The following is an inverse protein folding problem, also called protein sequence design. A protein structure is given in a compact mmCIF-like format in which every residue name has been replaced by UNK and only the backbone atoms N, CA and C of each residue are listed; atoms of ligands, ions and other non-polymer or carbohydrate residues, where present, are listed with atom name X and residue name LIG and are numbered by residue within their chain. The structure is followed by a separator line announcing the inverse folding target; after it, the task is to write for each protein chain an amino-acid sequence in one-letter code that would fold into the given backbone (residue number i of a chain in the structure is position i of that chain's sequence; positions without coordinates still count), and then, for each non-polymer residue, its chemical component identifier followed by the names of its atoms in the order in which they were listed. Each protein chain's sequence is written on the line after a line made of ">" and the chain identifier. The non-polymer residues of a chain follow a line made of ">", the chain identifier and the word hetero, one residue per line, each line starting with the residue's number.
data_IF_241313891422
#
_entry.id   IF_241313891422
#
_cell.length_a   1.000
_cell.length_b   1.000
_cell.length_c   1.000
_cell.angle_alpha   90.00
_cell.angle_beta   90.00
_cell.angle_gamma   90.00
#
_symmetry.space_group_name_H-M   'P 1'
#
loop_
_entity.id
_entity.type
_entity.pdbx_description
1 polymer ?
#
# COMPACT_ATOMS: atom_id res chain seq x y z
N UNK A 1 -10.22 -21.33 -18.63
CA UNK A 1 -9.97 -19.89 -18.23
C UNK A 1 -11.16 -18.99 -17.80
N UNK A 2 -11.58 -18.28 -16.57
CA UNK A 2 -12.43 -18.14 -16.24
C UNK A 2 -12.28 -16.85 -16.48
N UNK A 3 -13.45 -16.55 -17.65
CA UNK A 3 -13.58 -14.72 -17.96
C UNK A 3 -14.57 -13.93 -16.21
N UNK A 4 -13.42 -13.36 -15.84
CA UNK A 4 -14.33 -12.64 -14.91
C UNK A 4 -15.06 -11.63 -15.40
N UNK A 5 -16.55 -11.87 -14.69
CA UNK A 5 -17.30 -10.50 -15.43
C UNK A 5 -17.23 -9.06 -13.96
N UNK A 6 -16.45 -8.42 -14.09
CA UNK A 6 -15.69 -7.64 -13.29
C UNK A 6 -17.33 -6.52 -13.21
N UNK A 7 -17.78 -5.80 -12.51
CA UNK A 7 -18.58 -4.93 -12.39
C UNK A 7 -19.02 -3.97 -13.83
N UNK A 8 -19.74 -3.69 -14.42
CA UNK A 8 -19.68 -2.88 -15.26
C UNK A 8 -18.56 -1.40 -15.14
N UNK A 9 -17.45 -1.20 -16.15
CA UNK A 9 -17.25 -0.11 -15.71
C UNK A 9 -15.50 -0.17 -15.07
N UNK A 10 -15.73 -1.38 -14.90
CA UNK A 10 -14.24 -1.55 -13.93
C UNK A 10 -13.51 -2.69 -14.91
N UNK A 11 -12.05 -2.36 -15.07
CA UNK A 11 -11.25 -3.33 -15.51
C UNK A 11 -9.79 -3.84 -14.77
N UNK A 12 -9.71 -4.92 -15.14
CA UNK A 12 -8.86 -5.96 -14.14
C UNK A 12 -7.73 -5.76 -14.96
N UNK A 13 -6.44 -5.96 -14.23
CA UNK A 13 -5.16 -6.37 -14.79
C UNK A 13 -5.45 -7.57 -15.59
N UNK A 14 -4.66 -7.76 -16.83
CA UNK A 14 -5.05 -8.43 -18.04
C UNK A 14 -4.43 -9.85 -17.20
N UNK A 15 -5.49 -10.99 -17.45
CA UNK A 15 -5.58 -11.79 -16.81
C UNK A 15 -4.16 -12.85 -17.05
N UNK A 16 -3.86 -12.39 -18.04
CA UNK A 16 -2.54 -13.48 -18.59
C UNK A 16 -1.08 -13.30 -17.98
N UNK A 17 -1.08 -12.33 -16.95
CA UNK A 17 0.19 -11.83 -16.75
C UNK A 17 0.11 -11.60 -15.36
N UNK A 18 1.01 -12.90 -14.83
CA UNK A 18 0.74 -12.95 -13.44
C UNK A 18 2.14 -12.44 -12.28
N UNK A 19 3.67 -12.14 -12.93
CA UNK A 19 4.99 -12.42 -12.84
C UNK A 19 5.01 -10.69 -12.11
N UNK A 20 5.60 -10.55 -10.31
CA UNK A 20 6.01 -9.83 -9.75
C UNK A 20 7.66 -10.26 -9.79
N UNK A 21 8.14 -9.48 -10.11
CA UNK A 21 9.95 -9.60 -9.88
C UNK A 21 10.61 -8.80 -8.49
N UNK A 22 11.75 -9.30 -8.10
CA UNK A 22 12.25 -8.37 -7.12
C UNK A 22 13.57 -8.30 -7.63
N UNK A 23 13.96 -7.22 -7.69
CA UNK A 23 15.52 -7.11 -8.36
C UNK A 23 16.80 -7.68 -7.38
N UNK A 24 17.30 -8.06 -7.31
CA UNK A 24 18.71 -8.65 -6.56
C UNK A 24 19.86 -8.71 -7.05
N UNK A 25 20.77 -8.18 -6.83
CA UNK A 25 22.25 -8.03 -7.60
C UNK A 25 22.29 -8.02 -8.77
N UNK A 26 21.32 -6.79 -9.29
CA UNK A 26 21.06 -6.37 -10.61
C UNK A 26 20.61 -7.47 -11.37
N UNK A 27 19.64 -8.54 -10.84
CA UNK A 27 19.13 -9.55 -11.99
C UNK A 27 17.67 -9.52 -10.84
N UNK A 28 16.58 -9.93 -12.04
CA UNK A 28 15.00 -9.58 -11.78
C UNK A 28 15.10 -11.30 -11.40
N UNK A 29 14.51 -11.56 -9.99
CA UNK A 29 14.04 -12.92 -9.33
C UNK A 29 12.48 -13.04 -9.47
N UNK A 30 12.07 -13.94 -9.97
CA UNK A 30 10.59 -14.18 -9.66
C UNK A 30 9.97 -14.14 -8.45
N UNK A 31 9.09 -12.81 -7.63
CA UNK A 31 8.64 -13.42 -6.57
C UNK A 31 7.97 -14.58 -6.31
N UNK A 32 7.80 -15.59 -5.41
CA UNK A 32 7.41 -17.21 -5.30
C UNK A 32 5.71 -16.67 -5.05
N UNK A 33 5.43 -17.48 -5.64
CA UNK A 33 3.66 -17.67 -5.85
C UNK A 33 3.14 -18.00 -4.17
N UNK A 34 2.16 -17.86 -3.35
CA UNK A 34 1.16 -18.22 -2.38
C UNK A 34 1.84 -17.51 -1.30
N UNK A 35 2.26 -15.78 -1.50
CA UNK A 35 2.50 -14.94 -0.28
C UNK A 35 1.24 -14.39 -0.19
N UNK A 36 0.80 -14.38 1.34
CA UNK A 36 -0.46 -14.63 1.66
C UNK A 36 -0.40 -13.64 2.83
N UNK A 37 -0.66 -12.39 2.94
CA UNK A 37 -0.60 -11.11 3.91
C UNK A 37 0.88 -11.03 3.64
N UNK A 38 1.58 -11.03 2.92
CA UNK A 38 3.39 -10.99 2.66
C UNK A 38 3.96 -12.40 2.89
N UNK A 39 3.62 -13.53 3.61
CA UNK A 39 4.02 -14.46 4.58
C UNK A 39 3.90 -15.86 3.45
N UNK A 40 5.36 -16.17 2.57
CA UNK A 40 4.87 -17.56 1.70
C UNK A 40 4.52 -18.69 3.00
N UNK A 41 3.13 -18.91 2.22
CA UNK A 41 2.63 -20.20 2.53
C UNK A 41 2.59 -21.21 1.37
N UNK A 42 3.02 -21.13 0.63
CA UNK A 42 3.47 -22.22 -0.53
C UNK A 42 5.39 -22.05 -0.26
N UNK A 43 5.41 -23.36 0.38
CA UNK A 43 6.84 -23.93 0.41
C UNK A 43 7.73 -24.31 -0.48
N UNK A 44 7.19 -25.20 -1.24
CA UNK A 44 7.71 -26.13 -2.67
C UNK A 44 7.98 -24.57 -3.67
N UNK A 45 7.11 -23.47 -3.43
CA UNK A 45 6.62 -22.29 -4.27
C UNK A 45 8.63 -21.76 -3.88
N UNK A 46 8.52 -21.14 -2.61
CA UNK A 46 9.77 -20.51 -1.63
C UNK A 46 10.99 -21.62 -2.40
N UNK A 47 11.16 -22.97 -2.00
CA UNK A 47 11.79 -23.81 -1.92
C UNK A 47 12.51 -23.38 -3.53
N UNK A 48 11.81 -23.73 -4.60
CA UNK A 48 12.11 -23.07 -5.91
C UNK A 48 12.86 -21.89 -6.19
N UNK A 49 12.53 -21.21 -5.25
CA UNK A 49 12.60 -19.28 -5.79
C UNK A 49 14.37 -19.19 -5.57
N UNK A 50 14.90 -19.01 -6.48
CA UNK A 50 15.81 -18.02 -6.64
C UNK A 50 16.11 -16.79 -5.86
N UNK A 51 15.18 -16.53 -4.98
CA UNK A 51 15.30 -14.89 -4.43
C UNK A 51 16.24 -15.09 -3.28
N UNK A 52 15.75 -16.26 -2.73
CA UNK A 52 16.38 -16.42 -1.20
C UNK A 52 17.75 -17.27 -0.83
N UNK A 53 18.13 -17.38 -0.67
CA UNK A 53 19.62 -18.40 0.06
C UNK A 53 18.74 -19.58 0.53
N UNK A 54 19.39 -20.90 0.70
CA UNK A 54 18.77 -21.95 1.10
C UNK A 54 18.82 -21.97 2.65
N UNK A 55 20.00 -21.18 3.47
CA UNK A 55 19.75 -21.20 4.49
C UNK A 55 18.24 -19.92 5.14
N UNK A 56 18.09 -19.11 4.18
CA UNK A 56 16.49 -17.95 4.49
C UNK A 56 15.67 -19.00 4.68
N UNK A 57 15.67 -20.22 3.13
CA UNK A 57 14.69 -20.91 3.01
C UNK A 57 14.38 -21.94 4.17
N UNK A 58 15.55 -22.40 4.74
CA UNK A 58 15.36 -23.50 5.82
C UNK A 58 15.15 -22.55 6.99
N UNK A 59 15.41 -21.47 7.06
CA UNK A 59 14.73 -20.77 8.15
C UNK A 59 13.30 -20.02 8.50
N UNK A 60 13.06 -19.63 7.41
CA UNK A 60 11.26 -20.01 7.22
C UNK A 60 10.78 -21.14 7.51
N UNK A 61 11.36 -22.72 6.82
CA UNK A 61 10.49 -23.66 7.59
C UNK A 61 10.77 -24.29 8.61
N UNK A 62 11.46 -23.51 9.92
CA UNK A 62 11.42 -23.61 11.16
C UNK A 62 10.78 -22.66 12.08
N UNK A 63 9.57 -21.62 10.87
CA UNK A 63 8.89 -21.17 11.56
C UNK A 63 8.00 -21.45 12.40
N UNK A 64 7.49 -22.90 12.20
CA UNK A 64 6.46 -23.54 12.47
C UNK A 64 7.04 -24.32 14.22
N UNK A 65 7.60 -24.19 14.41
CA UNK A 65 8.24 -24.63 15.51
C UNK A 65 8.80 -23.32 16.20
N UNK A 66 8.60 -21.97 16.17
CA UNK A 66 9.25 -20.99 17.12
C UNK A 66 8.62 -20.69 17.89
N UNK A 67 8.50 -20.62 18.98
CA UNK A 67 7.59 -19.83 20.28
C UNK A 67 6.77 -18.16 20.13
N UNK A 68 5.58 -18.39 20.21
CA UNK A 68 5.07 -17.07 20.19
C UNK A 68 5.99 -16.10 21.10
N UNK A 69 6.05 -14.55 20.85
CA UNK A 69 6.27 -14.03 21.68
C UNK A 69 4.94 -13.86 22.70
N UNK A 70 5.32 -13.69 24.14
CA UNK A 70 4.57 -12.46 25.29
C UNK A 70 4.39 -11.16 25.30
N UNK A 71 3.22 -11.07 25.95
CA UNK A 71 3.18 -9.68 25.98
C UNK A 71 2.18 -9.57 24.46
N UNK A 72 1.98 -7.47 24.42
CA UNK A 72 1.32 -6.58 23.87
C UNK A 72 1.98 -5.63 23.56
N UNK A 73 3.05 -5.51 23.67
CA UNK A 73 4.50 -4.30 23.30
C UNK A 73 4.13 -4.76 21.57
N UNK A 74 4.11 -3.31 21.36
CA UNK A 74 4.17 -3.18 19.77
C UNK A 74 5.72 -3.40 19.15
N UNK A 75 6.06 -3.99 17.85
CA UNK A 75 7.23 -4.13 17.42
C UNK A 75 7.17 -3.61 15.76
N UNK A 76 8.49 -3.56 15.51
CA UNK A 76 8.45 -3.05 13.87
C UNK A 76 7.91 -4.21 13.35
N UNK A 77 7.70 -3.81 11.94
CA UNK A 77 7.48 -4.89 10.77
C UNK A 77 8.57 -5.79 10.41
N UNK A 78 10.03 -4.93 10.73
CA UNK A 78 11.25 -5.62 10.38
C UNK A 78 11.57 -6.02 12.05
N UNK A 79 11.47 -6.00 12.93
CA UNK A 79 11.80 -6.98 14.17
C UNK A 79 11.19 -8.29 14.27
N UNK A 80 9.44 -7.96 13.66
CA UNK A 80 8.61 -9.05 13.55
C UNK A 80 9.14 -10.16 12.79
N UNK A 81 9.58 -10.04 11.63
CA UNK A 81 9.69 -10.53 10.45
C UNK A 81 10.84 -10.87 10.65
N UNK A 82 11.89 -10.99 11.03
CA UNK A 82 13.33 -10.98 11.50
C UNK A 82 13.27 -12.23 12.61
N UNK A 83 12.63 -11.82 13.52
CA UNK A 83 12.51 -12.85 14.50
C UNK A 83 11.45 -14.05 14.06
N UNK A 84 10.52 -14.00 13.33
CA UNK A 84 9.45 -15.10 13.01
C UNK A 84 10.23 -16.16 11.33
N UNK A 85 10.85 -15.77 10.52
CA UNK A 85 11.44 -15.99 9.68
C UNK A 85 12.84 -15.55 9.01
N UNK A 86 13.44 -14.56 9.67
CA UNK A 86 14.83 -14.12 9.29
C UNK A 86 15.06 -13.21 8.81
N UNK A 87 16.08 -12.22 8.67
CA UNK A 87 16.73 -11.54 8.24
C UNK A 87 16.56 -11.18 6.70
N UNK A 88 17.10 -12.03 6.06
CA UNK A 88 16.87 -12.38 4.10
C UNK A 88 15.84 -12.13 4.16
N UNK A 89 14.70 -12.45 4.54
CA UNK A 89 13.46 -12.71 3.72
C UNK A 89 13.14 -11.63 4.56
N UNK A 90 13.05 -10.82 5.43
CA UNK A 90 12.59 -9.18 5.39
C UNK A 90 13.45 -8.51 4.81
N UNK A 91 14.60 -8.52 4.22
CA UNK A 91 15.37 -7.76 3.19
C UNK A 91 15.00 -7.69 2.01
N UNK A 92 14.93 -8.90 1.57
CA UNK A 92 14.67 -9.51 0.10
C UNK A 92 12.98 -9.83 -0.21
N UNK A 93 12.16 -9.94 0.36
CA UNK A 93 10.99 -10.11 0.47
C UNK A 93 10.05 -9.31 0.82
N UNK A 94 10.08 -8.68 2.49
CA UNK A 94 8.98 -8.54 2.82
C UNK A 94 9.24 -6.49 2.34
N UNK A 95 10.48 -6.03 3.18
CA UNK A 95 10.71 -5.04 2.70
C UNK A 95 10.43 -4.31 1.42
N UNK A 96 10.77 -4.87 -0.11
CA UNK A 96 10.96 -3.96 -0.63
C UNK A 96 8.78 -4.21 -1.34
N UNK A 97 8.17 -4.94 -1.07
CA UNK A 97 6.48 -5.28 -0.71
C UNK A 97 6.37 -4.04 -0.20
N UNK A 98 7.02 -3.64 1.07
CA UNK A 98 6.52 -2.95 2.43
C UNK A 98 6.79 -1.14 1.54
N UNK A 99 7.92 -0.66 1.25
CA UNK A 99 8.13 -0.14 0.44
C UNK A 99 7.32 0.38 -0.22
N UNK A 100 6.48 -0.52 -1.44
CA UNK A 100 5.67 -0.37 -2.71
C UNK A 100 3.90 0.41 -1.72
N UNK A 101 3.74 -0.43 -0.54
CA UNK A 101 2.82 -0.02 0.10
C UNK A 101 2.39 1.20 0.45
N UNK A 102 3.41 1.21 1.30
CA UNK A 102 3.53 2.44 2.50
C UNK A 102 4.66 3.45 2.45
N UNK A 103 5.39 2.82 2.08
CA UNK A 103 6.72 4.36 1.33
C UNK A 103 7.53 4.59 2.57
N UNK A 104 7.46 3.87 3.57
CA UNK A 104 8.09 3.89 4.60
C UNK A 104 8.91 2.60 4.86
N UNK A 105 9.99 3.23 6.09
CA UNK A 105 11.26 1.79 6.71
C UNK A 105 10.31 1.39 7.63
N UNK A 106 10.49 0.06 7.02
CA UNK A 106 9.83 -1.43 7.92
C UNK A 106 10.59 -1.20 9.39
N UNK A 107 11.63 -0.34 10.03
CA UNK A 107 12.18 -0.86 11.07
C UNK A 107 11.20 -0.02 12.13
N UNK A 108 10.47 1.24 11.37
CA UNK A 108 9.77 1.92 11.96
C UNK A 108 8.47 1.91 11.80
N UNK A 109 7.89 1.08 11.08
CA UNK A 109 6.66 0.37 10.83
C UNK A 109 6.15 -0.23 11.78
N UNK A 110 5.02 0.04 12.53
CA UNK A 110 4.27 -0.21 13.99
C UNK A 110 3.56 -1.66 12.75
N UNK A 111 3.78 -2.75 13.62
CA UNK A 111 3.22 -3.72 13.19
C UNK A 111 1.73 -4.19 13.63
N UNK A 112 1.34 -3.57 14.79
CA UNK A 112 0.01 -3.22 15.12
C UNK A 112 -0.94 -2.51 14.44
N UNK A 113 -0.06 -1.40 13.99
CA UNK A 113 -0.79 -0.19 12.83
C UNK A 113 -1.14 -0.73 11.82
N UNK A 114 -0.47 -1.80 11.29
CA UNK A 114 -0.32 -2.36 9.82
C UNK A 114 -1.03 -3.18 9.72
N UNK A 115 -0.22 -4.51 9.83
CA UNK A 115 -0.35 -5.96 10.08
C UNK A 115 -1.32 -6.28 11.28
N UNK A 116 -1.73 -5.61 12.05
CA UNK A 116 -2.49 -6.46 13.79
C UNK A 116 -2.87 -7.97 13.31
N UNK A 117 -3.18 -8.30 12.23
CA UNK A 117 -3.64 -9.83 11.88
C UNK A 117 -2.54 -10.54 11.80
N UNK A 118 -1.14 -10.31 11.77
CA UNK A 118 -0.17 -11.30 11.71
C UNK A 118 0.31 -11.45 13.11
N UNK A 119 0.43 -10.28 14.26
CA UNK A 119 0.04 -10.75 15.45
C UNK A 119 -0.75 -11.61 15.96
N UNK A 120 -2.13 -11.46 15.81
CA UNK A 120 -2.94 -11.85 16.33
C UNK A 120 -2.55 -13.63 15.81
N UNK A 121 -2.50 -14.38 14.58
CA UNK A 121 -2.11 -15.50 13.75
C UNK A 121 -1.08 -15.81 14.67
N UNK A 122 0.28 -15.49 15.25
CA UNK A 122 0.86 -15.71 16.03
C UNK A 122 0.33 -16.15 17.73
N UNK A 123 -0.70 -14.98 18.08
CA UNK A 123 -0.95 -15.65 19.31
C UNK A 123 -1.96 -16.58 19.74
N UNK A 124 -2.70 -17.07 18.47
CA UNK A 124 -3.57 -17.90 18.08
C UNK A 124 -3.34 -18.91 17.94
N UNK A 125 -2.00 -19.06 16.99
CA UNK A 125 -2.08 -20.53 16.53
C UNK A 125 -0.12 -20.77 16.84
N UNK A 126 0.62 -19.73 17.27
CA UNK A 126 2.17 -20.07 17.46
C UNK A 126 2.74 -20.09 16.40
N UNK A 127 2.10 -20.01 15.42
CA UNK A 127 2.88 -19.87 13.85
C UNK A 127 1.95 -19.08 13.06
N UNK A 128 2.62 -18.37 12.00
CA UNK A 128 2.01 -17.48 11.01
C UNK A 128 1.44 -18.57 9.79
N UNK A 129 2.36 -19.16 9.10
CA UNK A 129 2.30 -20.36 8.44
C UNK A 129 1.20 -21.53 8.81
N UNK A 130 0.90 -21.76 9.89
CA UNK A 130 0.06 -22.46 10.30
C UNK A 130 -1.20 -22.01 10.43
N UNK A 131 -1.45 -20.78 11.30
CA UNK A 131 -2.23 -19.50 11.28
C UNK A 131 -3.18 -19.65 9.74
N UNK A 132 -2.32 -19.17 8.97
CA UNK A 132 -2.82 -18.63 7.64
C UNK A 132 -3.33 -20.20 6.74
N UNK A 133 -2.41 -21.14 6.71
CA UNK A 133 -3.03 -22.69 6.11
C UNK A 133 -5.03 -22.54 6.73
N UNK A 134 -4.93 -23.01 7.79
CA UNK A 134 -6.03 -23.13 9.13
C UNK A 134 -7.26 -21.97 8.23
N UNK A 135 -7.19 -20.78 8.33
CA UNK A 135 -7.79 -19.97 7.46
C UNK A 135 -7.91 -19.66 6.50
N UNK A 136 -7.15 -20.60 5.30
CA UNK A 136 -7.59 -20.39 4.06
C UNK A 136 -8.28 -21.70 3.88
N UNK A 137 -8.22 -22.85 4.73
CA UNK A 137 -9.55 -23.91 4.79
C UNK A 137 -10.42 -23.42 5.06
N UNK A 138 -10.92 -22.27 5.53
CA UNK A 138 -12.26 -21.98 6.27
C UNK A 138 -12.73 -21.10 5.40
N UNK A 139 -12.44 -21.26 4.08
CA UNK A 139 -12.56 -19.21 3.59
C UNK A 139 -12.73 -19.75 1.50
N UNK A 140 -13.50 -20.67 1.70
CA UNK A 140 -14.11 -21.39 0.33
C UNK A 140 -14.93 -20.60 -0.66
N UNK A 141 -15.27 -19.78 -0.11
CA UNK A 141 -16.68 -19.14 -0.85
C UNK A 141 -16.51 -17.64 -1.03
N UNK A 142 -15.39 -17.20 -1.17
CA UNK A 142 -15.24 -15.34 -1.36
C UNK A 142 -15.04 -15.12 -2.41
N UNK A 143 -15.46 -14.79 -3.30
CA UNK A 143 -15.08 -14.28 -4.75
C UNK A 143 -14.00 -13.47 -5.07
N UNK A 144 -13.15 -14.62 -5.54
CA UNK A 144 -11.80 -13.72 -6.09
C UNK A 144 -11.54 -13.08 -7.37
N UNK A 145 -11.21 -11.53 -7.15
CA UNK A 145 -10.78 -10.68 -7.89
C UNK A 145 -9.82 -10.31 -8.68
N UNK A 146 -9.31 -9.96 -9.49
CA UNK A 146 -7.72 -9.48 -9.94
C UNK A 146 -7.06 -8.97 -8.77
N UNK A 147 -6.12 -9.26 -8.49
CA UNK A 147 -5.00 -8.55 -7.26
C UNK A 147 -4.65 -7.10 -7.67
N UNK A 148 -5.35 -6.43 -8.94
CA UNK A 148 -4.89 -5.07 -9.49
C UNK A 148 -6.10 -4.85 -9.95
N UNK A 149 -6.86 -4.12 -10.35
CA UNK A 149 -8.40 -3.58 -10.65
C UNK A 149 -8.08 -1.97 -10.62
N UNK A 150 -8.77 -1.51 -11.25
CA UNK A 150 -9.11 -0.02 -11.99
C UNK A 150 -9.89 0.33 -12.98
N UNK A 151 -10.18 1.42 -13.15
CA UNK A 151 -11.03 1.67 -14.42
C UNK A 151 -10.28 2.26 -15.49
N UNK A 152 -11.30 2.03 -17.09
CA UNK A 152 -10.68 2.37 -18.46
C UNK A 152 -9.88 3.56 -18.25
N UNK A 153 -10.49 4.54 -17.91
CA UNK A 153 -9.52 5.98 -17.84
C UNK A 153 -8.88 6.37 -16.69
N UNK A 154 -8.33 5.65 -15.52
CA UNK A 154 -7.63 6.13 -14.87
C UNK A 154 -8.62 5.78 -13.44
N UNK A 155 -8.20 6.00 -12.34
CA UNK A 155 -8.70 6.36 -10.82
C UNK A 155 -9.13 7.73 -11.44
N UNK A 156 -8.88 8.32 -11.43
CA UNK A 156 -9.51 10.16 -11.82
C UNK A 156 -11.20 9.60 -12.16
N UNK A 157 -11.33 8.58 -12.52
CA UNK A 157 -13.25 7.99 -12.82
C UNK A 157 -13.70 8.13 -11.59
N UNK A 158 -13.18 7.13 -10.60
CA UNK A 158 -13.82 7.15 -9.28
C UNK A 158 -13.87 8.80 -8.49
N UNK A 159 -13.35 9.90 -8.57
CA UNK A 159 -13.43 10.95 -8.35
C UNK A 159 -14.62 11.65 -8.79
N UNK A 160 -14.35 12.00 -10.10
CA UNK A 160 -15.36 12.61 -11.25
C UNK A 160 -16.90 11.62 -10.90
N UNK A 161 -17.00 10.33 -10.39
CA UNK A 161 -18.13 9.60 -10.63
C UNK A 161 -19.11 10.32 -9.33
N UNK A 162 -18.02 10.11 -7.98
CA UNK A 162 -18.39 10.94 -6.55
C UNK A 162 -18.84 12.21 -6.57
N UNK A 163 -17.86 13.21 -7.32
CA UNK A 163 -18.32 14.14 -7.48
C UNK A 163 -19.35 14.46 -8.44
N UNK A 164 -20.05 13.85 -9.20
CA UNK A 164 -21.05 13.68 -10.26
C UNK A 164 -22.42 13.65 -9.27
N UNK A 165 -21.82 12.66 -8.06
CA UNK A 165 -23.28 12.05 -7.24
C UNK A 165 -23.49 13.24 -6.45
N UNK A 166 -22.55 13.94 -6.19
CA UNK A 166 -22.88 15.02 -4.79
C UNK A 166 -24.44 15.95 -5.35
N UNK A 167 -25.10 16.15 -4.09
CA UNK A 167 -26.43 16.31 -4.39
C UNK A 167 -26.26 17.61 -2.91
N UNK A 168 -26.70 18.96 -3.21
CA UNK A 168 -27.00 20.10 -1.93
C UNK A 168 -25.96 20.21 -1.27
N UNK A 169 -24.56 20.21 -2.18
CA UNK A 169 -23.46 20.52 -1.82
C UNK A 169 -23.06 21.97 -2.92
N UNK A 170 -21.82 22.46 -2.05
CA UNK A 170 -21.19 23.75 -2.24
C UNK A 170 -19.43 23.39 -2.79
N UNK A 171 -18.62 23.12 -3.77
CA UNK A 171 -17.37 22.22 -4.29
C UNK A 171 -16.74 23.53 -4.44
N UNK A 172 -15.82 24.13 -3.42
CA UNK A 172 -14.85 25.35 -3.69
C UNK A 172 -13.54 24.82 -3.71
N UNK A 173 -13.14 24.98 -5.09
CA UNK A 173 -11.87 24.64 -5.62
C UNK A 173 -10.88 25.99 -5.71
N UNK A 174 -9.80 25.40 -5.65
CA UNK A 174 -8.91 26.74 -5.20
C UNK A 174 -9.02 27.51 -4.16
N UNK A 175 -9.25 27.24 -3.02
CA UNK A 175 -9.82 28.08 -1.81
C UNK A 175 -9.53 26.79 -0.70
N UNK A 176 -7.89 27.30 -0.28
CA UNK A 176 -7.42 26.88 0.78
C UNK A 176 -7.63 27.29 1.99
N UNK A 177 -7.93 26.65 3.08
CA UNK A 177 -8.50 26.98 4.18
C UNK A 177 -6.89 27.00 4.91
N UNK A 178 -6.87 28.13 5.90
CA UNK A 178 -5.94 28.67 6.13
C UNK A 178 -5.73 28.67 7.80
N UNK A 179 -6.60 29.00 8.67
CA UNK A 179 -7.08 29.30 10.16
C UNK A 179 -8.77 28.61 10.36
N UNK A 180 -8.64 27.49 11.14
CA UNK A 180 -9.40 27.27 11.97
C UNK A 180 -9.94 27.75 13.34
N UNK A 181 -10.99 28.65 13.80
CA UNK A 181 -11.44 29.45 14.91
C UNK A 181 -13.05 28.62 15.36
N UNK A 182 -13.17 28.84 16.88
CA UNK A 182 -14.59 28.84 17.11
C UNK A 182 -15.05 29.93 16.85
N UNK A 183 -16.73 30.10 16.27
CA UNK A 183 -17.24 30.79 15.69
C UNK A 183 -17.49 31.65 17.04
N UNK A 184 -17.77 33.23 16.68
CA UNK A 184 -17.63 34.10 17.57
C UNK A 184 -19.34 34.58 17.79
N UNK A 185 -20.06 34.39 16.74
CA UNK A 185 -21.36 34.66 16.83
C UNK A 185 -22.36 33.07 17.29
N UNK A 186 -21.38 32.02 17.59
CA UNK A 186 -22.61 30.94 18.64
C UNK A 186 -21.84 29.68 18.60
N UNK A 187 -22.12 28.16 18.70
CA UNK A 187 -21.55 27.78 18.49
C UNK A 187 -21.45 27.11 16.90
N UNK A 188 -20.36 26.14 16.46
CA UNK A 188 -19.68 26.34 15.58
C UNK A 188 -18.22 26.54 15.38
N UNK A 189 -17.68 26.99 14.06
CA UNK A 189 -16.52 27.19 13.63
C UNK A 189 -16.43 28.32 12.34
N UNK A 190 -15.16 28.92 12.36
CA UNK A 190 -15.11 29.97 11.69
C UNK A 190 -13.80 29.23 11.01
N UNK A 191 -13.73 29.37 9.40
CA UNK A 191 -12.85 29.38 8.81
C UNK A 191 -12.10 30.08 7.53
N UNK A 192 -10.97 30.32 7.66
CA UNK A 192 -10.77 31.55 6.93
C UNK A 192 -9.72 30.88 5.50
N UNK A 193 -10.33 31.49 4.39
CA UNK A 193 -9.80 31.23 3.02
C UNK A 193 -8.77 31.73 1.98
N UNK A 194 -7.85 31.42 1.83
CA UNK A 194 -7.15 32.04 0.76
C UNK A 194 -8.02 32.21 -0.43
N UNK A 195 -8.52 33.30 -0.43
CA UNK A 195 -9.55 33.34 -1.95
C UNK A 195 -9.56 34.73 -1.80
N UNK A 196 -9.97 35.22 -2.87
CA UNK A 196 -10.17 36.77 -3.25
C UNK A 196 -11.28 37.43 -2.92
N UNK A 197 -12.73 36.38 -3.48
CA UNK A 197 -13.91 36.66 -3.59
C UNK A 197 -14.49 36.15 -2.17
N UNK A 198 -14.35 35.49 -1.34
CA UNK A 198 -14.74 35.12 -0.05
C UNK A 198 -13.64 34.60 1.00
N UNK A 199 -13.46 34.98 2.10
CA UNK A 199 -12.47 35.05 2.76
C UNK A 199 -13.01 33.92 4.02
N UNK A 200 -13.85 33.80 4.20
CA UNK A 200 -14.71 33.42 5.56
C UNK A 200 -16.22 31.94 5.08
N UNK A 201 -15.71 31.28 5.69
CA UNK A 201 -17.03 29.86 5.77
C UNK A 201 -17.44 29.79 7.31
N UNK A 202 -18.38 29.87 7.58
CA UNK A 202 -19.15 29.44 8.73
C UNK A 202 -19.70 28.37 8.68
N UNK A 203 -19.33 27.19 9.90
CA UNK A 203 -19.79 25.67 9.88
C UNK A 203 -20.00 25.28 11.18
N UNK A 204 -21.31 24.40 11.71
CA UNK A 204 -21.95 24.20 13.01
C UNK A 204 -20.32 23.02 12.80
N UNK A 205 -20.49 21.97 12.32
CA UNK A 205 -19.42 20.92 12.37
C UNK A 205 -18.68 21.24 11.15
N UNK A 206 -16.82 20.56 11.35
CA UNK A 206 -16.12 20.48 10.66
C UNK A 206 -15.49 19.05 10.49
N UNK A 207 -15.16 18.63 9.13
CA UNK A 207 -14.59 17.60 8.91
C UNK A 207 -13.44 17.86 8.34
N UNK A 208 -12.20 17.59 8.71
CA UNK A 208 -10.87 17.58 8.73
C UNK A 208 -10.72 16.54 7.54
N UNK A 209 -10.16 16.23 5.96
CA UNK A 209 -9.94 15.60 5.01
C UNK A 209 -8.38 15.66 4.99
N UNK A 210 -7.74 16.91 5.63
CA UNK A 210 -6.07 17.27 5.17
C UNK A 210 -4.91 16.42 5.52
N UNK A 211 -4.15 16.38 4.52
CA UNK A 211 -3.01 15.74 5.72
C UNK A 211 -2.18 16.21 6.92
N UNK A 212 -1.73 15.12 7.79
CA UNK A 212 -1.82 15.21 9.37
C UNK A 212 -0.97 16.54 9.71
N UNK A 213 0.04 17.11 8.19
CA UNK A 213 0.82 17.84 9.18
C UNK A 213 0.25 19.39 8.56
N UNK A 214 -1.06 19.45 7.80
CA UNK A 214 -1.96 20.88 7.71
C UNK A 214 -2.92 20.78 8.61
N UNK A 215 -3.56 19.55 8.91
CA UNK A 215 -4.44 19.70 10.43
C UNK A 215 -3.85 20.34 11.22
N UNK A 216 -2.83 19.78 11.77
CA UNK A 216 -1.85 20.21 12.74
C UNK A 216 -2.35 22.13 12.51
N UNK A 217 -1.48 22.80 11.73
CA UNK A 217 -1.68 23.83 11.48
C UNK A 217 -2.96 24.75 11.42
N UNK A 218 -3.82 23.75 11.07
CA UNK A 218 -5.25 24.36 11.31
C UNK A 218 -6.05 24.28 12.64
N UNK A 219 -5.32 23.52 13.26
CA UNK A 219 -6.21 22.99 14.80
C UNK A 219 -5.48 23.76 15.96
N UNK A 220 -4.13 24.58 15.71
CA UNK A 220 -3.56 25.16 16.84
C UNK A 220 -4.19 26.23 17.49
N UNK A 221 -5.32 26.67 17.04
CA UNK A 221 -6.03 27.53 17.72
C UNK A 221 -7.28 27.03 18.45
N UNK A 222 -7.46 25.77 18.06
CA UNK A 222 -8.57 25.05 19.08
C UNK A 222 -7.95 24.26 20.04
N UNK A 223 -7.32 23.40 19.71
CA UNK A 223 -6.79 22.19 20.12
C UNK A 223 -5.23 21.83 20.01
N UNK A 224 -4.05 22.18 20.67
CA UNK A 224 -3.02 22.16 20.70
C UNK A 224 -2.26 21.12 20.99
N UNK A 225 -2.87 19.94 21.66
CA UNK A 225 -2.60 18.79 22.00
C UNK A 225 -2.80 18.29 20.67
N UNK A 226 -4.11 17.99 20.23
CA UNK A 226 -4.05 17.72 18.94
C UNK A 226 -3.10 17.61 17.84
N UNK A 227 -3.63 19.55 17.92
CA UNK A 227 -2.33 19.75 16.94
C UNK A 227 -0.90 19.04 16.84
N UNK A 228 -0.45 18.90 17.87
CA UNK A 228 0.99 17.99 18.28
C UNK A 228 1.08 17.04 17.78
N UNK A 229 -0.15 15.94 18.17
CA UNK A 229 -0.22 14.72 18.01
C UNK A 229 -0.38 14.69 16.12
N UNK A 230 -0.71 15.41 15.44
CA UNK A 230 -1.08 15.48 14.02
C UNK A 230 0.73 15.77 13.79
N UNK A 231 1.60 16.68 14.19
CA UNK A 231 2.44 17.16 13.87
C UNK A 231 3.55 15.57 13.76
N UNK A 232 3.27 15.13 15.03
CA UNK A 232 4.12 14.18 15.27
C UNK A 232 4.26 13.09 13.92
N UNK A 233 3.20 12.93 13.25
CA UNK A 233 3.33 12.22 11.55
C UNK A 233 4.07 11.91 11.10
N UNK A 234 5.26 11.34 10.72
CA UNK A 234 5.62 11.50 9.71
C UNK A 234 5.51 11.33 8.50
N UNK A 235 5.53 12.07 7.03
CA UNK A 235 5.28 11.83 5.99
C UNK A 235 6.63 11.55 4.86
N UNK A 236 6.86 10.37 4.25
CA UNK A 236 7.72 10.25 2.94
C UNK A 236 7.30 11.04 1.83
N UNK A 237 8.29 11.59 1.20
CA UNK A 237 8.20 11.65 0.09
C UNK A 237 8.72 10.66 -1.45
N UNK A 238 7.90 11.10 -2.48
CA UNK A 238 7.87 9.94 -3.72
C UNK A 238 7.80 10.71 -5.02
N UNK A 239 8.27 10.31 -5.97
CA UNK A 239 8.20 10.66 -7.30
C UNK A 239 7.90 9.50 -8.08
N UNK A 240 7.20 10.02 -8.75
CA UNK A 240 6.38 8.82 -10.21
C UNK A 240 7.50 9.07 -11.44
N UNK A 241 8.02 8.58 -12.28
CA UNK A 241 8.70 8.92 -13.60
C UNK A 241 7.71 7.86 -14.29
N UNK A 242 7.04 8.77 -15.33
CA UNK A 242 6.27 8.08 -16.57
C UNK A 242 7.97 8.36 -17.88
N UNK A 243 8.38 6.74 -17.81
CA UNK A 243 9.02 6.67 -19.05
C UNK A 243 7.84 5.81 -20.39
N UNK A 244 7.97 6.55 -21.58
CA UNK A 244 7.11 5.27 -22.89
C UNK A 244 8.09 5.37 -23.82
N UNK A 245 8.03 3.95 -24.39
CA UNK A 245 9.41 3.64 -25.50
C UNK A 245 8.31 3.27 -26.30
N UNK A 246 9.06 3.39 -27.73
CA UNK A 246 8.51 2.79 -29.01
C UNK A 246 8.48 1.03 -29.08
N UNK A 247 7.65 0.16 -29.61
CA UNK A 247 7.26 -0.77 -29.14
C UNK A 247 7.87 -1.98 -29.54
N UNK A 248 9.13 -1.32 -30.89
CA UNK A 248 10.04 -1.90 -31.50
C UNK A 248 11.65 -1.72 -30.68
N UNK A 249 11.44 -0.33 -30.05
CA UNK A 249 13.25 -0.57 -28.85
C UNK A 249 12.96 -1.22 -27.97
N UNK A 250 12.01 -1.91 -27.35
CA UNK A 250 12.03 -3.22 -25.67
C UNK A 250 11.51 -4.23 -26.06
N UNK A 251 12.36 -5.13 -25.89
CA UNK A 251 11.74 -6.14 -25.15
C UNK A 251 10.36 -6.39 -24.82
N UNK A 252 9.33 -7.45 -25.13
CA UNK A 252 8.18 -7.75 -24.52
C UNK A 252 8.44 -8.22 -22.89
N UNK A 253 7.72 -7.27 -21.96
CA UNK A 253 7.61 -7.13 -20.77
C UNK A 253 6.74 -8.72 -20.16
N UNK A 254 7.03 -9.16 -19.57
CA UNK A 254 6.15 -10.79 -19.05
C UNK A 254 5.76 -10.57 -17.41
N UNK A 255 5.20 -9.14 -16.98
CA UNK A 255 5.40 -9.24 -15.70
C UNK A 255 4.38 -7.62 -15.28
N UNK A 256 3.92 -7.40 -14.15
CA UNK A 256 3.23 -6.01 -13.49
C UNK A 256 4.51 -5.52 -13.39
N UNK A 257 5.85 -5.91 -13.40
CA UNK A 257 6.96 -4.84 -12.76
C UNK A 257 7.71 -5.23 -11.98
N UNK A 258 8.56 -4.98 -11.19
CA UNK A 258 9.64 -5.48 -9.89
C UNK A 258 9.86 -4.44 -8.99
N UNK A 259 10.28 -4.65 -7.60
CA UNK A 259 10.46 -3.88 -6.25
C UNK A 259 11.82 -4.11 -6.14
N UNK A 260 12.42 -3.55 -5.64
CA UNK A 260 13.94 -3.04 -5.37
C UNK A 260 14.05 -2.98 -3.88
N UNK A 261 14.96 -3.70 -3.09
CA UNK A 261 15.01 -4.00 -1.83
C UNK A 261 15.63 -2.78 -1.45
N UNK A 262 15.41 -1.84 -0.30
CA UNK A 262 16.70 -0.66 0.09
C UNK A 262 18.00 -1.09 0.39
N UNK A 263 18.38 -2.70 0.66
CA UNK A 263 19.67 -3.41 0.62
C UNK A 263 20.48 -3.21 -0.86
N UNK A 264 19.45 -3.15 -1.88
CA UNK A 264 20.55 -2.58 -3.26
C UNK A 264 20.54 -1.29 -2.96
N UNK A 265 20.65 -0.24 -2.47
CA UNK A 265 21.15 0.98 -2.33
C UNK A 265 20.88 2.01 -3.59
N UNK A 266 19.65 2.43 -4.13
CA UNK A 266 19.22 2.77 -5.17
C UNK A 266 18.36 3.74 -4.50
N UNK A 267 17.96 4.71 -5.60
CA UNK A 267 16.58 5.40 -4.74
C UNK A 267 15.43 5.22 -5.45
N UNK A 268 15.38 4.14 -6.64
CA UNK A 268 14.16 3.93 -7.31
C UNK A 268 13.65 2.24 -6.18
N UNK A 269 12.63 2.57 -6.01
CA UNK A 269 11.78 1.88 -5.19
C UNK A 269 11.08 0.46 -5.94
N UNK A 270 10.48 1.12 -6.74
CA UNK A 270 9.74 -0.02 -7.75
C UNK A 270 9.69 0.60 -9.42
N UNK A 271 9.56 -0.63 -10.02
CA UNK A 271 8.92 -0.66 -12.02
C UNK A 271 8.17 -1.11 -12.07
N UNK A 272 7.12 -0.43 -12.42
CA UNK A 272 5.70 -0.63 -12.82
C UNK A 272 5.59 -0.91 -14.27
N UNK A 273 5.02 -1.70 -15.13
CA UNK A 273 4.75 -2.36 -16.60
C UNK A 273 3.60 -1.89 -16.75
N UNK A 274 3.34 -0.63 -16.89
CA UNK A 274 1.66 -0.20 -16.94
C UNK A 274 1.26 -0.88 -18.30
N UNK A 275 1.83 -0.71 -19.49
CA UNK A 275 1.27 -1.26 -20.83
C UNK A 275 1.68 -2.65 -20.42
N UNK A 276 2.08 -3.59 -20.00
CA UNK A 276 1.91 -4.63 -19.68
C UNK A 276 0.61 -4.72 -18.63
N UNK A 277 0.19 -4.66 -17.55
CA UNK A 277 -0.49 -4.88 -16.63
C UNK A 277 -2.01 -4.06 -17.10
N UNK A 278 -1.80 -3.67 -17.92
CA UNK A 278 -3.17 -2.68 -18.43
C UNK A 278 -3.10 -2.47 -20.05
N UNK A 279 -2.99 -3.22 -20.78
CA UNK A 279 -2.97 -3.36 -22.03
C UNK A 279 -3.86 -1.92 -23.02
N UNK A 280 -5.16 -1.24 -22.35
CA UNK A 280 -5.74 -0.47 -22.90
C UNK A 280 -5.21 1.32 -22.23
N UNK A 281 -4.42 0.97 -21.47
CA UNK A 281 -3.32 2.53 -20.83
C UNK A 281 -2.47 2.91 -21.73
N UNK A 282 -1.78 2.31 -22.97
CA UNK A 282 -1.06 2.74 -24.21
C UNK A 282 -2.03 3.24 -25.43
N UNK A 283 -0.96 4.16 -25.96
CA UNK A 283 -1.34 4.12 -27.68
C UNK A 283 -0.74 3.10 -28.17
N UNK A 284 -1.51 2.67 -28.99
CA UNK A 284 -1.17 1.13 -29.67
C UNK A 284 0.14 0.56 -30.09
N UNK A 285 0.85 2.49 -30.37
CA UNK A 285 2.21 1.84 -31.36
C UNK A 285 3.27 2.16 -30.04
N UNK A 286 2.69 2.19 -28.80
CA UNK A 286 3.87 2.46 -27.18
C UNK A 286 3.73 1.42 -26.66
N UNK A 287 5.23 1.07 -25.90
CA UNK A 287 5.50 0.06 -24.65
C UNK A 287 5.49 1.27 -23.39
#
# INVERSE_FOLDING_TARGET
>A
MKNWALPPGWWGGTSAIKKTFVLRQGQLHRLPEGLTGMIPTNLDALANSTLLSDGAKQRVAMEASLPPLEGDEDESIASFVTRRMGQEVYEQLVEPLMSGIYGGDGTQLSLAATFPQLRQLERDHGSLIVGLLNSQKQTASVPTYPPFVSFPSGMGELVAALTDQLRDVEICLGSRATQITRSAAGPGYSVALEKQSQTELHADVLIITTPAFVTAKLLGSIDPELAEAHAAIPYGSSATISLAYAADTISALDGYGYVIPSVEGTDVLACTWTSSKWRGRRPKHAR
#
